data_IF_848145306586
#
_entry.id   IF_848145306586
#
_cell.length_a   1.000
_cell.length_b   1.000
_cell.length_c   1.000
_cell.angle_alpha   90.00
_cell.angle_beta   90.00
_cell.angle_gamma   90.00
#
_symmetry.space_group_name_H-M   'P 1'
#
loop_
_entity.id
_entity.type
_entity.pdbx_description
1 polymer ?
#
# COMPACT_ATOMS: atom_id res chain seq x y z
N UNK A 1 0.22 59.94 -32.58
CA UNK A 1 -0.84 59.55 -32.75
C UNK A 1 -1.17 58.31 -34.11
N UNK A 2 -0.71 57.34 -33.96
CA UNK A 2 -0.82 56.04 -35.33
C UNK A 2 -1.09 54.92 -34.45
N UNK A 3 -2.41 54.41 -34.51
CA UNK A 3 -3.31 53.24 -34.48
C UNK A 3 -3.36 52.49 -35.14
N UNK A 4 -2.82 51.29 -35.38
CA UNK A 4 -3.22 50.02 -36.64
C UNK A 4 -3.59 48.61 -35.55
N UNK A 5 -4.72 47.53 -36.02
CA UNK A 5 -5.49 47.17 -34.88
C UNK A 5 -4.99 45.48 -35.06
N UNK A 6 -5.31 45.12 -34.18
CA UNK A 6 -6.19 43.54 -33.77
C UNK A 6 -5.39 42.74 -34.68
N UNK A 7 -5.06 41.56 -33.59
CA UNK A 7 -5.13 40.29 -34.47
C UNK A 7 -5.46 39.58 -32.71
N UNK A 8 -6.71 39.01 -32.69
CA UNK A 8 -7.03 37.91 -31.45
C UNK A 8 -6.40 36.41 -32.13
N UNK A 9 -5.37 36.42 -31.18
CA UNK A 9 -5.15 34.66 -31.08
C UNK A 9 -5.97 34.01 -30.44
N UNK A 10 -6.62 33.17 -30.59
CA UNK A 10 -7.84 32.23 -30.54
C UNK A 10 -7.35 31.86 -29.16
N UNK A 11 -8.03 32.33 -27.96
CA UNK A 11 -8.59 31.92 -26.29
C UNK A 11 -8.90 30.44 -26.75
N UNK A 12 -7.93 29.69 -26.20
CA UNK A 12 -8.00 28.40 -26.10
C UNK A 12 -8.96 28.10 -24.72
N UNK A 13 -10.18 27.97 -25.39
CA UNK A 13 -10.94 27.17 -24.62
C UNK A 13 -11.32 26.99 -23.90
N UNK A 14 -11.49 26.78 -21.84
CA UNK A 14 -11.30 26.41 -21.09
C UNK A 14 -12.42 25.00 -21.49
N UNK A 15 -12.14 24.20 -22.45
CA UNK A 15 -12.67 22.56 -22.17
C UNK A 15 -13.09 22.26 -20.66
N UNK A 16 -13.99 22.36 -20.43
CA UNK A 16 -14.60 21.70 -19.43
C UNK A 16 -14.61 20.13 -19.70
N UNK A 17 -13.50 19.75 -18.97
CA UNK A 17 -13.12 18.37 -19.02
C UNK A 17 -14.24 17.98 -17.87
N UNK A 18 -14.70 17.42 -18.55
CA UNK A 18 -16.01 16.17 -18.21
C UNK A 18 -15.70 15.41 -16.84
N UNK A 19 -15.91 15.76 -15.79
CA UNK A 19 -15.66 14.98 -14.71
C UNK A 19 -15.92 13.72 -14.72
N UNK A 20 -15.50 12.71 -15.20
CA UNK A 20 -15.68 11.45 -15.53
C UNK A 20 -16.39 11.09 -14.04
N UNK A 21 -17.69 10.13 -13.14
CA UNK A 21 -17.78 9.86 -12.32
C UNK A 21 -16.49 8.91 -11.60
N UNK A 22 -15.90 9.04 -10.53
CA UNK A 22 -14.95 7.84 -10.52
C UNK A 22 -15.98 6.93 -10.10
N UNK A 23 -15.99 6.16 -11.08
CA UNK A 23 -16.68 4.38 -11.29
C UNK A 23 -15.86 3.86 -10.26
N UNK A 24 -16.52 4.18 -9.40
CA UNK A 24 -15.84 3.02 -8.30
C UNK A 24 -16.46 1.71 -8.65
N UNK A 25 -15.67 1.31 -9.20
CA UNK A 25 -16.68 -0.40 -9.77
C UNK A 25 -16.22 -1.39 -8.61
N UNK A 26 -17.44 -1.60 -7.73
CA UNK A 26 -17.62 -2.79 -7.09
C UNK A 26 -17.31 -4.36 -7.59
N UNK A 27 -15.93 -3.83 -7.67
CA UNK A 27 -15.36 -5.17 -7.64
C UNK A 27 -15.55 -5.96 -6.36
N UNK A 28 -16.27 -7.08 -6.30
CA UNK A 28 -16.10 -7.62 -5.31
C UNK A 28 -15.14 -8.38 -4.76
N UNK A 29 -14.25 -8.11 -3.74
CA UNK A 29 -12.79 -8.66 -3.25
C UNK A 29 -12.89 -9.94 -3.51
N UNK A 30 -12.07 -10.62 -4.42
CA UNK A 30 -11.34 -11.60 -5.31
C UNK A 30 -11.23 -12.26 -4.08
N UNK A 31 -11.22 -13.93 -4.11
CA UNK A 31 -10.86 -14.69 -3.07
C UNK A 31 -9.44 -14.28 -2.62
N UNK A 32 -9.34 -13.66 -1.36
CA UNK A 32 -7.60 -13.00 -1.13
C UNK A 32 -7.84 -11.80 -1.12
N UNK A 33 -8.70 -11.26 -1.23
CA UNK A 33 -8.86 -9.31 -0.90
C UNK A 33 -9.50 -9.42 0.33
N UNK A 34 -9.02 -8.10 1.20
CA UNK A 34 -9.12 -7.35 2.09
C UNK A 34 -8.14 -6.99 3.31
N UNK A 35 -8.79 -6.49 3.92
CA UNK A 35 -7.65 -5.87 4.94
C UNK A 35 -6.25 -7.14 5.40
N UNK A 36 -4.89 -6.19 5.26
CA UNK A 36 -3.99 -7.35 5.79
C UNK A 36 -3.65 -8.25 4.53
N UNK A 37 -4.80 -8.59 3.71
CA UNK A 37 -4.16 -9.52 2.28
C UNK A 37 -3.16 -8.80 1.61
N UNK A 38 -1.97 -9.82 1.47
CA UNK A 38 -0.84 -9.53 0.92
C UNK A 38 -0.36 -11.02 0.34
N UNK A 39 0.20 -11.00 -0.86
CA UNK A 39 0.69 -11.68 -1.48
C UNK A 39 1.94 -11.56 -1.92
N UNK A 40 3.43 -12.79 -1.57
CA UNK A 40 4.76 -12.69 -1.74
C UNK A 40 5.24 -13.85 -2.88
N UNK A 41 6.07 -13.62 -3.54
CA UNK A 41 6.58 -15.17 -4.26
C UNK A 41 7.77 -14.51 -4.38
N UNK A 42 8.81 -16.07 -3.96
CA UNK A 42 10.23 -16.09 -4.64
C UNK A 42 10.59 -17.28 -5.21
N UNK A 43 11.26 -17.52 -5.32
CA UNK A 43 11.44 -19.11 -6.22
C UNK A 43 11.22 -20.11 -5.62
N UNK A 44 11.46 -19.96 -4.46
CA UNK A 44 11.03 -20.69 -3.42
C UNK A 44 10.02 -21.11 -2.47
N UNK A 45 9.32 -19.89 -1.99
CA UNK A 45 8.49 -19.82 -1.55
C UNK A 45 7.13 -19.00 -2.05
N UNK A 46 5.84 -19.31 -1.75
CA UNK A 46 4.70 -18.11 -1.87
C UNK A 46 4.70 -17.84 -0.53
N UNK A 47 4.01 -16.77 -0.11
CA UNK A 47 3.68 -16.08 1.09
C UNK A 47 2.33 -15.72 0.66
N UNK A 48 1.21 -16.18 0.98
CA UNK A 48 -0.30 -15.95 1.53
C UNK A 48 -0.74 -15.14 2.87
N UNK A 49 -1.06 -13.96 3.08
CA UNK A 49 -1.74 -13.27 4.32
C UNK A 49 -2.66 -12.97 4.01
N UNK A 50 -3.95 -13.08 5.39
CA UNK A 50 -5.23 -12.47 5.56
C UNK A 50 -5.59 -12.06 6.77
N UNK A 51 -6.33 -10.79 6.88
CA UNK A 51 -6.54 -10.20 8.07
C UNK A 51 -5.87 -9.81 9.29
N UNK A 52 -5.53 -8.27 9.91
CA UNK A 52 -4.59 -7.86 10.14
C UNK A 52 -4.74 -7.85 12.13
N UNK A 53 -3.81 -8.90 12.72
CA UNK A 53 -3.86 -8.65 13.87
C UNK A 53 -2.89 -7.45 14.51
N UNK A 54 -1.88 -7.10 13.98
CA UNK A 54 -1.41 -5.61 14.95
C UNK A 54 -1.16 -4.39 13.34
N UNK A 55 -1.26 -3.53 14.30
CA UNK A 55 -0.35 -2.35 12.42
C UNK A 55 1.17 -2.26 13.54
N UNK A 56 1.75 -2.26 12.61
CA UNK A 56 3.44 -1.45 12.95
C UNK A 56 3.09 -0.21 13.29
N UNK A 57 3.34 0.87 14.18
CA UNK A 57 3.13 2.15 14.83
C UNK A 57 4.06 2.73 13.72
N UNK A 58 3.17 3.98 12.92
CA UNK A 58 4.14 4.90 12.63
C UNK A 58 5.56 5.38 12.97
N UNK A 59 6.80 5.57 12.64
CA UNK A 59 7.76 5.82 12.73
C UNK A 59 8.50 6.92 12.36
N UNK A 60 9.76 7.37 12.82
CA UNK A 60 10.33 8.47 12.15
C UNK A 60 11.40 8.05 11.14
N UNK A 61 12.13 8.68 10.85
CA UNK A 61 13.14 8.10 9.80
C UNK A 61 13.74 7.21 9.95
N UNK A 62 14.53 6.36 9.39
CA UNK A 62 15.84 5.45 9.98
C UNK A 62 14.67 4.28 11.76
N UNK A 63 13.32 4.88 11.68
CA UNK A 63 13.75 4.01 13.04
C UNK A 63 12.43 2.43 12.60
N UNK A 64 12.37 2.29 11.53
CA UNK A 64 11.07 1.69 11.07
C UNK A 64 11.72 0.26 11.04
N UNK A 65 12.79 -0.14 11.17
CA UNK A 65 13.41 -1.17 11.39
C UNK A 65 13.12 -1.72 13.17
N UNK A 66 12.97 -0.77 14.24
CA UNK A 66 13.05 -0.37 15.80
C UNK A 66 11.73 -1.21 15.72
N UNK A 67 10.89 -0.41 14.83
CA UNK A 67 9.19 -0.51 15.18
C UNK A 67 8.48 -1.76 15.07
N UNK A 68 9.11 -1.93 14.06
CA UNK A 68 8.54 -3.94 13.61
C UNK A 68 9.26 -4.87 14.35
N UNK A 69 10.70 -4.70 14.63
CA UNK A 69 11.23 -5.47 15.69
C UNK A 69 10.66 -5.63 17.38
N UNK A 70 10.11 -3.92 17.54
CA UNK A 70 9.48 -4.13 18.82
C UNK A 70 7.37 -4.63 18.82
N UNK A 71 7.03 -4.65 17.41
CA UNK A 71 5.74 -4.91 17.59
C UNK A 71 5.92 -6.47 17.35
N UNK A 72 6.95 -7.51 16.55
CA UNK A 72 7.02 -8.50 16.61
C UNK A 72 7.33 -9.23 17.98
N UNK A 73 8.11 -8.39 18.43
CA UNK A 73 8.53 -8.75 20.09
C UNK A 73 7.22 -8.76 21.15
N UNK A 74 6.46 -8.23 20.52
CA UNK A 74 4.95 -8.14 21.61
C UNK A 74 4.05 -9.34 20.89
N UNK A 75 3.92 -9.69 19.84
CA UNK A 75 3.14 -10.62 18.82
C UNK A 75 3.73 -11.54 19.38
N UNK A 76 4.86 -12.05 19.72
CA UNK A 76 5.45 -13.15 20.11
C UNK A 76 5.42 -13.41 21.76
N UNK A 77 5.45 -12.19 22.65
CA UNK A 77 4.89 -12.23 23.98
C UNK A 77 3.48 -12.64 24.29
N UNK A 78 2.81 -11.95 23.33
CA UNK A 78 1.32 -12.28 23.79
C UNK A 78 0.92 -13.99 23.11
N UNK A 79 2.26 -14.80 22.41
CA UNK A 79 1.71 -16.21 22.38
C UNK A 79 1.89 -16.82 21.22
N UNK A 80 1.95 -15.22 20.17
CA UNK A 80 2.12 -15.45 18.55
C UNK A 80 2.92 -16.55 18.33
N UNK A 81 2.95 -18.34 17.91
CA UNK A 81 3.76 -18.75 17.35
C UNK A 81 4.39 -18.12 15.78
N UNK A 82 5.83 -17.61 15.57
CA UNK A 82 6.23 -17.18 14.34
C UNK A 82 6.01 -16.10 13.76
N UNK A 83 5.29 -14.79 14.21
CA UNK A 83 4.74 -13.49 13.93
C UNK A 83 5.84 -13.36 12.64
N UNK A 84 5.07 -12.90 11.56
CA UNK A 84 5.59 -12.19 10.62
C UNK A 84 4.75 -10.61 10.08
N UNK A 85 6.02 -9.88 9.88
CA UNK A 85 5.38 -8.32 9.43
C UNK A 85 5.32 -8.61 7.58
N UNK A 86 4.35 -8.07 7.04
CA UNK A 86 4.23 -7.83 5.44
C UNK A 86 3.94 -6.08 5.50
N UNK A 87 4.25 -5.69 4.44
CA UNK A 87 3.49 -4.26 3.61
C UNK A 87 4.68 -3.73 2.66
N UNK A 88 4.95 -2.40 2.88
CA UNK A 88 5.50 -1.82 1.85
C UNK A 88 6.67 -0.74 2.72
N UNK A 89 7.37 -0.16 2.22
CA UNK A 89 8.56 0.92 2.53
C UNK A 89 7.91 2.17 1.55
N UNK A 90 7.52 3.28 2.05
CA UNK A 90 7.60 3.98 0.65
C UNK A 90 8.62 5.00 0.47
N UNK A 91 9.41 5.75 -0.42
CA UNK A 91 10.37 6.37 -1.18
C UNK A 91 10.77 7.56 -0.19
N UNK A 92 9.72 7.81 0.39
CA UNK A 92 9.70 8.74 1.62
C UNK A 92 10.24 8.53 2.41
N UNK A 93 11.25 9.35 3.20
CA UNK A 93 12.00 8.84 4.88
C UNK A 93 10.71 8.69 5.52
N UNK A 94 10.98 7.41 6.49
CA UNK A 94 9.46 7.73 7.37
C UNK A 94 8.35 6.96 6.84
N UNK A 95 8.22 6.39 5.51
CA UNK A 95 7.04 6.17 4.61
C UNK A 95 7.34 4.70 5.48
N UNK A 96 6.04 3.88 5.91
CA UNK A 96 5.83 2.71 5.83
C UNK A 96 4.43 2.38 6.36
N UNK A 97 3.76 0.91 5.37
CA UNK A 97 3.05 0.97 5.33
C UNK A 97 3.12 -0.78 5.91
N UNK A 98 3.21 -0.91 7.38
CA UNK A 98 3.69 -2.84 7.71
C UNK A 98 2.47 -3.12 8.55
N UNK A 99 2.16 -4.53 9.05
CA UNK A 99 1.15 -5.10 9.49
C UNK A 99 1.64 -6.39 9.84
N UNK A 100 1.08 -6.82 10.98
CA UNK A 100 0.93 -8.75 11.52
C UNK A 100 -0.21 -8.68 10.73
N UNK A 101 0.00 -10.28 9.88
CA UNK A 101 -1.39 -10.61 9.75
C UNK A 101 -1.78 -11.93 10.68
N UNK A 102 -3.11 -12.11 10.70
CA UNK A 102 -4.17 -12.71 11.36
C UNK A 102 -3.83 -14.20 10.87
N UNK A 103 -3.53 -14.59 9.69
CA UNK A 103 -3.37 -15.66 8.70
C UNK A 103 -2.14 -15.77 8.05
N UNK A 104 -1.23 -16.33 8.05
CA UNK A 104 -0.02 -16.88 6.65
C UNK A 104 0.09 -17.93 6.48
N UNK A 105 -0.08 -18.69 5.24
CA UNK A 105 0.03 -19.43 4.25
C UNK A 105 1.08 -19.46 3.54
N UNK A 106 2.42 -20.58 3.82
CA UNK A 106 3.53 -20.91 3.17
C UNK A 106 3.33 -21.86 2.23
N UNK A 107 3.18 -21.60 0.90
CA UNK A 107 3.57 -22.56 0.01
C UNK A 107 4.83 -23.08 -0.88
N UNK A 108 5.73 -23.58 -0.17
CA UNK A 108 6.83 -23.93 -1.53
C UNK A 108 6.30 -24.03 -2.84
N UNK A 109 7.19 -23.48 -3.52
CA UNK A 109 7.31 -23.37 -4.57
C UNK A 109 8.43 -24.24 -5.73
N UNK A 110 7.42 -25.25 -5.78
CA UNK A 110 7.99 -26.41 -6.47
C UNK A 110 8.26 -26.36 -7.94
N UNK A 111 9.88 -26.36 -8.03
CA UNK A 111 10.11 -26.07 -9.48
C UNK A 111 10.56 -27.29 -10.59
#
# INVERSE_FOLDING_TARGET
>A
MTRTPTSAGPELERTREESLPDVSVDVPPGPGSGPGAFLFSTREVTLRTAGVRTRVPDAAPGAVEAAAAATLAAERAAGHPDPLVVGAVGFAPGEARLVVPAHVHRTPTIA
#
